data_IF_488493361620
#
_entry.id   IF_488493361620
#
_cell.length_a   1.000
_cell.length_b   1.000
_cell.length_c   1.000
_cell.angle_alpha   90.00
_cell.angle_beta   90.00
_cell.angle_gamma   90.00
#
_symmetry.space_group_name_H-M   'P 1'
#
loop_
_entity.id
_entity.type
_entity.pdbx_description
1 polymer ?
#
# COMPACT_ATOMS: atom_id res chain seq x y z
N UNK A 1 -2.29 -9.56 4.12
CA UNK A 1 -2.03 -8.18 3.24
C UNK A 1 -0.42 -7.92 3.49
N UNK A 2 -0.20 -7.89 2.13
CA UNK A 2 1.25 -7.16 2.00
C UNK A 2 1.85 -6.23 3.40
N UNK A 3 3.03 -5.66 4.13
CA UNK A 3 3.00 -4.68 4.52
C UNK A 3 3.61 -3.50 3.11
N UNK A 4 3.37 -1.85 4.05
CA UNK A 4 3.84 -0.84 2.91
C UNK A 4 5.24 -1.02 2.67
N UNK A 5 6.10 -1.77 3.49
CA UNK A 5 7.78 -1.96 2.85
C UNK A 5 7.64 -3.17 1.91
N UNK A 6 7.35 -4.03 2.03
CA UNK A 6 7.06 -5.39 1.36
C UNK A 6 6.31 -4.75 0.01
N UNK A 7 5.37 -3.93 -0.32
CA UNK A 7 4.35 -3.17 -1.02
C UNK A 7 5.71 -2.43 -2.23
N UNK A 8 6.29 -1.48 -1.18
CA UNK A 8 7.34 -0.44 -1.82
C UNK A 8 8.19 -1.21 -2.60
N UNK A 9 8.81 -2.68 -1.91
CA UNK A 9 9.95 -2.94 -2.82
C UNK A 9 9.77 -4.37 -3.38
N UNK A 10 8.46 -4.29 -3.76
CA UNK A 10 7.64 -5.16 -4.57
C UNK A 10 8.49 -6.58 -4.32
N UNK A 11 8.44 -7.03 -3.13
CA UNK A 11 8.67 -8.44 -2.73
C UNK A 11 7.49 -9.11 -1.78
N UNK A 12 7.15 -10.43 -1.65
CA UNK A 12 6.32 -11.30 -1.18
C UNK A 12 6.74 -11.02 0.33
N UNK A 13 5.53 -10.64 1.27
CA UNK A 13 5.50 -10.27 2.38
C UNK A 13 4.63 -11.58 2.81
N UNK A 14 5.53 -12.05 4.16
CA UNK A 14 5.11 -13.34 4.65
C UNK A 14 3.80 -12.84 5.88
N UNK A 15 3.45 -11.72 5.97
CA UNK A 15 2.27 -11.31 6.57
C UNK A 15 2.43 -11.52 8.03
N UNK A 16 3.04 -11.84 8.76
CA UNK A 16 3.42 -12.09 10.50
C UNK A 16 2.94 -11.00 11.15
N UNK A 17 2.35 -11.22 12.29
CA UNK A 17 1.86 -9.94 13.29
C UNK A 17 3.08 -10.39 14.23
N UNK A 18 3.45 -9.07 15.21
CA UNK A 18 3.17 -7.62 14.61
C UNK A 18 4.25 -7.37 13.45
N UNK A 19 5.09 -7.99 13.22
CA UNK A 19 6.09 -7.63 11.98
C UNK A 19 6.31 -8.56 11.46
N UNK A 20 6.34 -8.86 9.71
CA UNK A 20 6.72 -9.58 8.97
C UNK A 20 8.15 -10.15 9.00
N UNK A 21 8.33 -11.86 8.69
CA UNK A 21 9.74 -12.35 8.60
C UNK A 21 10.79 -11.34 8.23
N UNK A 22 10.35 -10.74 7.20
CA UNK A 22 11.58 -9.81 6.49
C UNK A 22 11.22 -8.63 7.32
N UNK A 23 10.51 -7.74 7.89
CA UNK A 23 10.67 -6.25 8.39
C UNK A 23 11.21 -6.69 9.70
N UNK A 24 11.04 -7.69 10.13
CA UNK A 24 11.84 -8.48 11.94
C UNK A 24 13.69 -8.52 11.50
N UNK A 25 13.36 -9.31 10.58
CA UNK A 25 14.96 -9.65 10.20
C UNK A 25 15.83 -8.37 10.04
N UNK A 26 15.02 -7.50 8.99
CA UNK A 26 15.72 -5.99 8.56
C UNK A 26 15.92 -4.93 9.64
N UNK A 27 14.86 -5.25 10.80
CA UNK A 27 14.95 -4.19 12.00
C UNK A 27 14.20 -2.65 11.37
N UNK A 28 13.50 -2.93 9.67
CA UNK A 28 12.79 -2.03 9.62
C UNK A 28 11.15 -1.80 10.26
N UNK A 29 10.23 -0.73 10.26
CA UNK A 29 8.82 -0.46 10.67
C UNK A 29 8.17 -1.40 9.43
N UNK A 30 7.38 -2.26 9.90
CA UNK A 30 6.52 -2.80 9.01
C UNK A 30 4.91 -2.44 9.82
N UNK A 31 4.67 -1.59 8.62
CA UNK A 31 3.21 -1.06 8.47
C UNK A 31 2.13 -1.59 7.73
N UNK A 32 1.47 -2.41 8.35
CA UNK A 32 0.23 -2.77 7.14
C UNK A 32 -0.94 -2.00 6.88
N UNK A 33 -0.98 -0.96 5.63
CA UNK A 33 -1.42 -0.02 5.31
C UNK A 33 -2.75 -0.03 4.96
N UNK A 34 -4.22 0.09 5.09
CA UNK A 34 -5.44 -0.13 4.55
C UNK A 34 -5.08 0.49 2.74
N UNK A 35 -5.51 -0.30 2.03
CA UNK A 35 -5.73 0.06 0.47
C UNK A 35 -6.56 1.35 0.23
N UNK A 36 -5.69 2.93 0.25
CA UNK A 36 -5.87 4.14 -0.51
C UNK A 36 -6.92 3.61 -1.28
N UNK A 37 -8.80 3.49 -0.98
CA UNK A 37 -9.66 4.01 -2.15
C UNK A 37 -9.38 5.21 -3.35
N UNK A 38 -8.91 4.16 -4.13
CA UNK A 38 -8.41 5.11 -5.53
C UNK A 38 -9.66 6.46 -5.76
N UNK A 39 -9.06 7.20 -5.37
CA UNK A 39 -10.06 8.61 -5.78
C UNK A 39 -11.02 8.26 -6.94
N UNK A 40 -11.95 8.96 -6.87
CA UNK A 40 -12.96 8.91 -7.48
C UNK A 40 -12.38 9.10 -9.24
N UNK A 41 -12.43 7.89 -9.72
CA UNK A 41 -11.28 7.42 -10.89
C UNK A 41 -11.79 9.18 -11.98
N UNK A 42 -10.83 9.87 -12.18
CA UNK A 42 -10.50 10.99 -12.96
C UNK A 42 -11.55 10.76 -13.82
N UNK A 43 -12.78 11.48 -13.88
CA UNK A 43 -13.80 11.81 -15.05
C UNK A 43 -12.96 13.01 -15.22
N UNK A 44 -12.58 13.01 -16.69
CA UNK A 44 -12.16 13.74 -17.69
C UNK A 44 -13.20 14.71 -17.56
N UNK A 45 -12.88 16.48 -16.78
CA UNK A 45 -12.95 17.81 -17.61
C UNK A 45 -14.71 17.66 -18.00
N UNK A 46 -15.21 18.47 -16.72
CA UNK A 46 -16.49 19.48 -16.82
C UNK A 46 -16.39 19.91 -18.04
N UNK A 47 -17.04 19.80 -19.35
CA UNK A 47 -17.45 21.00 -20.28
C UNK A 47 -19.23 21.37 -20.12
N UNK A 48 -19.32 22.42 -19.04
CA UNK A 48 -20.43 23.27 -18.94
C UNK A 48 -20.02 24.35 -20.04
N UNK A 49 -20.93 24.19 -21.15
CA UNK A 49 -21.26 25.40 -22.30
C UNK A 49 -22.40 25.24 -22.88
N UNK A 50 -23.17 26.40 -22.87
CA UNK A 50 -24.63 26.41 -23.54
C UNK A 50 -25.37 26.29 -24.20
#
# INVERSE_FOLDING_TARGET
QACAYCKSRKRRCDGGEPACGLCTRSGVPCVYTERRKRGPGRKLVSIADA
#
